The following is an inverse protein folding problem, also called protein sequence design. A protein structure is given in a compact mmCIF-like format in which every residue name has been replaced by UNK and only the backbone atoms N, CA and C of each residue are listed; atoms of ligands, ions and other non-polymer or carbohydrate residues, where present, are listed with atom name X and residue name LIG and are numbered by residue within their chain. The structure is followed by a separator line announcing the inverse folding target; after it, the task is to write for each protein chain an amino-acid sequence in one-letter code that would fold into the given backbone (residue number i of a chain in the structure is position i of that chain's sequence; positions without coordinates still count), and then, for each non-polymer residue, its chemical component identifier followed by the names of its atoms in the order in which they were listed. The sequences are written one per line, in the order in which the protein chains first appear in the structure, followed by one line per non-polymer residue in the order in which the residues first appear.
data_IF_034313403915
#
_entry.id   IF_034313403915
#
_cell.length_a   1.000
_cell.length_b   1.000
_cell.length_c   1.000
_cell.angle_alpha   90.00
_cell.angle_beta   90.00
_cell.angle_gamma   90.00
#
_symmetry.space_group_name_H-M   'P 1'
#
loop_
_entity.id
_entity.type
_entity.pdbx_description
1 polymer ?
#
# COMPACT_ATOMS: atom_id res chain seq x y z
N UNK A 1 30.42 8.60 36.09
CA UNK A 1 31.74 8.97 36.07
C UNK A 1 32.49 7.94 36.95
N UNK A 2 31.68 8.06 38.21
CA UNK A 2 31.68 7.27 39.16
C UNK A 2 31.46 5.92 39.55
N UNK A 3 30.29 5.80 38.82
CA UNK A 3 29.57 4.08 39.03
C UNK A 3 29.91 3.40 37.63
N UNK A 4 30.76 3.95 36.82
CA UNK A 4 31.32 3.33 35.39
C UNK A 4 32.14 2.78 35.84
N UNK A 5 33.28 3.28 37.11
CA UNK A 5 34.55 2.90 36.93
C UNK A 5 34.63 2.12 38.60
N UNK A 6 33.19 1.45 39.03
CA UNK A 6 32.60 0.98 40.08
C UNK A 6 33.63 0.74 41.58
N UNK A 7 33.37 2.26 41.53
CA UNK A 7 33.18 2.95 43.01
C UNK A 7 32.32 3.31 43.78
N UNK A 8 31.47 3.69 43.35
CA UNK A 8 30.24 3.99 43.94
C UNK A 8 29.03 3.57 43.04
N UNK A 9 28.05 3.11 44.03
CA UNK A 9 26.61 3.07 43.75
C UNK A 9 25.83 4.17 43.22
N UNK A 10 24.69 4.56 42.57
CA UNK A 10 24.51 5.67 42.09
C UNK A 10 22.53 5.08 42.54
N UNK A 11 21.93 5.70 43.56
CA UNK A 11 20.39 5.44 43.84
C UNK A 11 19.77 6.87 43.42
N UNK A 12 18.75 6.20 42.23
CA UNK A 12 17.97 7.83 42.07
C UNK A 12 16.69 7.79 42.68
N UNK A 13 16.37 9.24 42.87
CA UNK A 13 15.55 10.27 43.61
C UNK A 13 14.14 9.44 43.68
N UNK A 14 13.27 9.05 42.54
CA UNK A 14 12.26 8.03 43.09
C UNK A 14 12.15 6.59 43.48
N UNK A 15 13.34 6.03 43.79
CA UNK A 15 14.02 4.67 44.03
C UNK A 15 14.04 4.75 45.54
N UNK A 16 14.49 5.86 46.68
CA UNK A 16 14.70 6.06 48.04
C UNK A 16 13.69 5.28 48.92
N UNK A 17 14.29 4.07 49.74
CA UNK A 17 13.94 3.69 50.92
C UNK A 17 14.76 2.94 51.53
N UNK A 18 14.41 2.78 52.68
CA UNK A 18 15.45 2.24 53.75
C UNK A 18 15.93 0.92 53.27
N UNK A 19 15.05 0.04 52.54
CA UNK A 19 15.39 -1.10 51.77
C UNK A 19 16.84 -0.94 50.91
N UNK A 20 16.08 -0.20 49.83
CA UNK A 20 17.76 0.44 48.88
C UNK A 20 18.45 0.90 49.05
N UNK A 21 18.75 1.65 50.01
CA UNK A 21 19.77 2.09 50.96
C UNK A 21 20.14 0.80 51.44
N UNK A 22 19.79 0.09 52.42
CA UNK A 22 20.87 -1.03 52.97
C UNK A 22 21.00 -2.31 52.44
N UNK A 23 20.57 -2.29 51.14
CA UNK A 23 21.44 -3.45 49.81
C UNK A 23 22.02 -2.85 48.88
N UNK A 24 22.00 -1.39 48.93
CA UNK A 24 22.84 -0.89 48.39
C UNK A 24 24.29 -0.39 48.92
N UNK A 25 24.43 -0.11 50.42
CA UNK A 25 25.34 -0.27 51.61
C UNK A 25 25.83 -1.75 51.61
N UNK A 26 25.04 -2.75 51.68
CA UNK A 26 25.36 -4.16 51.96
C UNK A 26 26.43 -4.68 50.89
N UNK A 27 25.94 -4.61 49.40
CA UNK A 27 26.36 -4.53 48.40
C UNK A 27 27.98 -3.70 48.24
N UNK A 28 27.43 -2.93 48.75
CA UNK A 28 29.15 -1.94 48.55
C UNK A 28 29.88 -2.46 49.45
N UNK A 29 29.56 -3.04 50.69
CA UNK A 29 30.36 -4.12 52.18
C UNK A 29 31.14 -5.24 51.91
N UNK A 30 30.34 -5.66 50.89
CA UNK A 30 30.95 -7.34 50.57
C UNK A 30 31.32 -7.21 49.33
N UNK A 31 31.01 -7.20 48.39
CA UNK A 31 31.65 -6.77 46.83
C UNK A 31 33.56 -6.59 47.14
N UNK A 32 34.12 -7.66 47.22
CA UNK A 32 35.85 -7.22 47.16
C UNK A 32 36.40 -6.20 46.24
N UNK A 33 35.39 -6.40 44.68
CA UNK A 33 35.45 -5.73 43.18
C UNK A 33 35.71 -4.25 43.73
N UNK A 34 35.18 -3.72 44.96
CA UNK A 34 35.27 -1.99 44.80
C UNK A 34 36.12 -1.77 45.46
N UNK A 35 36.78 -2.48 46.78
CA UNK A 35 37.87 -2.38 47.62
C UNK A 35 39.25 -2.30 46.81
N UNK A 36 39.17 -3.19 46.00
CA UNK A 36 40.25 -3.55 45.07
C UNK A 36 40.20 -2.33 43.98
N UNK A 37 39.09 -1.85 43.07
CA UNK A 37 39.03 -0.88 42.45
C UNK A 37 39.58 0.14 42.82
N UNK A 38 38.95 0.56 44.21
CA UNK A 38 39.22 2.02 44.87
C UNK A 38 40.72 2.12 45.39
N UNK A 39 41.69 0.78 45.70
CA UNK A 39 43.30 0.70 45.95
C UNK A 39 43.95 0.77 44.46
N UNK A 40 43.85 0.10 43.31
CA UNK A 40 44.25 0.56 42.35
C UNK A 40 44.26 1.49 41.50
N UNK A 41 43.03 2.63 41.92
CA UNK A 41 43.16 3.91 41.29
C UNK A 41 43.89 5.08 42.72
N UNK A 42 43.84 4.35 43.79
CA UNK A 42 44.55 5.28 44.76
C UNK A 42 46.17 4.56 44.30
N UNK A 43 46.55 3.87 44.14
CA UNK A 43 47.59 3.37 43.50
C UNK A 43 47.85 4.05 42.24
N UNK A 44 47.14 3.96 41.46
CA UNK A 44 47.58 5.13 40.39
C UNK A 44 47.78 6.57 40.32
N UNK A 45 47.16 6.94 41.21
CA UNK A 45 47.50 8.56 41.57
C UNK A 45 48.86 8.74 42.26
N UNK A 46 49.04 7.58 43.44
CA UNK A 46 50.13 7.60 44.32
C UNK A 46 51.43 7.02 43.11
N UNK A 47 51.47 6.59 42.09
CA UNK A 47 52.39 6.23 40.69
C UNK A 47 52.19 7.07 39.66
N UNK A 48 51.52 7.96 40.15
CA UNK A 48 51.64 8.73 38.83
C UNK A 48 53.38 9.67 38.61
N UNK A 49 53.59 9.24 37.16
CA UNK A 49 54.76 9.58 36.71
C UNK A 49 55.37 10.70 37.11
N UNK A 50 54.79 11.47 36.94
CA UNK A 50 54.95 12.85 37.62
C UNK A 50 53.92 13.29 38.92
N UNK A 51 55.07 14.17 39.91
CA UNK A 51 53.97 13.98 40.80
C UNK A 51 52.97 15.53 40.85
N UNK A 52 51.95 15.68 41.81
CA UNK A 52 51.38 17.15 41.49
C UNK A 52 51.97 18.42 41.91
N UNK A 53 53.33 18.42 42.89
CA UNK A 53 53.71 19.11 43.00
C UNK A 53 55.09 19.33 42.20
N UNK A 54 55.86 18.52 41.96
CA UNK A 54 56.63 18.84 40.53
C UNK A 54 55.58 19.46 39.16
N UNK A 55 54.23 18.84 39.12
CA UNK A 55 53.66 19.74 38.31
C UNK A 55 53.72 21.14 37.98
N UNK A 56 52.93 21.63 39.54
CA UNK A 56 52.49 22.56 40.22
C UNK A 56 53.30 23.82 39.90
N UNK A 57 54.63 23.72 40.26
CA UNK A 57 55.88 24.05 40.27
C UNK A 57 56.15 24.62 38.75
N UNK A 58 56.41 23.45 38.22
CA UNK A 58 57.14 23.36 36.72
C UNK A 58 55.78 24.01 35.96
N UNK A 59 54.59 24.22 36.28
CA UNK A 59 53.47 25.04 35.61
C UNK A 59 53.77 26.90 35.84
N UNK A 60 53.52 26.80 37.36
CA UNK A 60 53.93 27.96 37.97
C UNK A 60 54.91 28.73 37.28
N UNK A 61 56.46 28.18 37.44
CA UNK A 61 57.51 28.99 36.83
C UNK A 61 57.05 29.08 35.12
N UNK A 62 56.54 28.05 34.32
CA UNK A 62 56.18 28.78 32.97
C UNK A 62 55.23 29.59 32.92
N UNK A 63 53.78 29.31 33.78
CA UNK A 63 53.57 30.43 33.58
C UNK A 63 53.64 32.09 34.14
N UNK A 64 54.83 32.23 34.95
CA UNK A 64 55.59 32.91 35.34
C UNK A 64 56.94 33.52 34.32
N UNK A 65 57.22 33.05 33.77
CA UNK A 65 58.33 32.79 32.55
C UNK A 65 57.53 33.88 31.34
N UNK A 66 56.28 32.97 30.72
CA UNK A 66 56.07 33.07 29.56
C UNK A 66 54.95 33.98 29.92
N UNK A 67 53.83 34.58 31.14
CA UNK A 67 52.93 35.36 31.06
C UNK A 67 51.88 35.33 30.97
N UNK A 68 51.67 35.08 29.32
CA UNK A 68 50.29 35.26 28.75
C UNK A 68 50.24 33.94 27.98
N UNK A 69 49.52 33.15 27.64
CA UNK A 69 49.24 32.08 27.45
C UNK A 69 48.61 31.83 26.22
N UNK A 70 48.49 33.26 25.52
CA UNK A 70 46.96 33.36 24.46
C UNK A 70 46.77 31.94 23.33
N UNK A 71 48.21 31.58 23.26
CA UNK A 71 47.66 29.81 22.15
C UNK A 71 46.86 28.68 23.08
N UNK A 72 46.83 29.30 24.24
CA UNK A 72 45.86 28.51 24.82
C UNK A 72 44.40 28.69 25.33
N UNK A 73 44.39 30.06 24.81
CA UNK A 73 43.06 31.13 25.02
C UNK A 73 42.51 30.34 23.82
N UNK A 74 41.00 29.49 24.42
CA UNK A 74 40.08 29.19 22.97
C UNK A 74 39.30 29.89 22.19
N UNK A 75 39.06 30.06 20.89
CA UNK A 75 38.90 30.88 20.07
C UNK A 75 37.05 31.22 20.04
N UNK A 76 36.47 30.30 21.11
CA UNK A 76 34.65 30.67 21.69
C UNK A 76 35.07 31.87 22.71
N UNK A 77 36.42 32.36 23.07
CA UNK A 77 36.09 33.23 24.37
C UNK A 77 36.25 34.72 23.78
N UNK A 78 36.78 34.82 21.94
CA UNK A 78 36.98 36.34 20.73
C UNK A 78 35.38 36.01 20.28
N UNK A 79 34.29 35.38 20.16
CA UNK A 79 33.13 35.28 19.64
C UNK A 79 32.11 36.18 20.34
N UNK A 80 31.39 37.30 19.72
CA UNK A 80 30.45 37.73 20.14
C UNK A 80 29.02 36.29 20.48
N UNK A 81 28.02 37.20 21.13
CA UNK A 81 26.83 36.34 21.45
C UNK A 81 25.98 36.11 20.51
N UNK A 82 26.23 36.43 19.03
CA UNK A 82 25.14 35.94 18.37
C UNK A 82 26.16 34.78 17.62
N UNK A 83 28.18 34.81 17.05
CA UNK A 83 28.62 33.90 16.68
C UNK A 83 28.84 32.64 17.55
N UNK A 84 28.94 32.54 18.80
CA UNK A 84 29.16 31.93 19.96
C UNK A 84 27.67 30.81 20.30
N UNK A 85 26.26 31.46 19.85
CA UNK A 85 25.39 30.36 19.76
C UNK A 85 25.18 29.93 18.31
N UNK A 86 26.11 30.40 17.22
CA UNK A 86 25.71 30.14 15.78
C UNK A 86 24.38 30.69 15.19
N UNK A 87 23.96 31.14 16.04
CA UNK A 87 22.94 31.90 15.55
C UNK A 87 22.26 32.79 13.76
N UNK A 88 23.41 33.41 13.37
CA UNK A 88 23.72 33.25 11.89
C UNK A 88 22.88 32.01 11.23
N UNK A 89 23.88 30.97 11.93
CA UNK A 89 23.98 29.62 10.42
C UNK A 89 22.53 29.35 10.75
N UNK A 90 21.90 29.33 12.13
CA UNK A 90 20.36 29.06 12.19
C UNK A 90 19.88 29.67 11.54
N UNK A 91 19.85 31.50 11.20
CA UNK A 91 19.19 31.88 10.36
C UNK A 91 19.21 31.79 9.17
N UNK A 92 20.45 31.55 8.62
CA UNK A 92 20.30 30.94 6.95
C UNK A 92 20.04 29.25 6.53
N UNK A 93 20.01 29.06 7.65
CA UNK A 93 19.32 27.76 7.65
C UNK A 93 17.85 27.52 7.53
N UNK A 94 17.45 28.67 7.88
CA UNK A 94 15.89 28.83 8.33
C UNK A 94 15.08 29.29 7.01
N UNK A 95 16.20 30.45 6.43
CA UNK A 95 15.60 31.11 5.24
C UNK A 95 15.84 30.56 3.81
N UNK A 96 16.68 29.17 3.84
CA UNK A 96 17.11 28.17 2.80
C UNK A 96 15.97 27.11 2.88
N UNK A 97 15.56 27.10 4.01
CA UNK A 97 14.33 25.90 4.47
C UNK A 97 12.77 27.01 3.87
N UNK A 98 12.95 28.23 4.55
CA UNK A 98 11.43 28.86 3.75
C UNK A 98 11.26 28.95 2.33
N UNK A 99 12.32 29.04 1.97
CA UNK A 99 12.32 28.78 0.29
C UNK A 99 12.33 28.34 -0.42
N UNK A 100 12.65 26.92 0.09
CA UNK A 100 12.31 25.25 -0.74
C UNK A 100 11.00 24.83 -0.44
N UNK A 101 10.21 25.18 0.70
CA UNK A 101 9.05 25.13 1.22
C UNK A 101 7.84 26.27 0.46
N UNK A 102 7.77 27.30 -0.47
CA UNK A 102 7.32 28.30 -0.68
C UNK A 102 7.10 27.94 -2.33
N UNK A 103 8.18 26.83 -2.86
CA UNK A 103 7.17 26.33 -4.04
C UNK A 103 6.81 24.96 -4.39
N UNK A 104 5.31 25.10 -3.58
CA UNK A 104 4.50 23.85 -3.48
C UNK A 104 4.26 23.34 -4.84
N UNK A 105 5.13 22.46 -5.72
CA UNK A 105 4.65 21.84 -6.63
C UNK A 105 3.47 21.30 -7.17
N UNK A 106 2.27 21.92 -7.58
CA UNK A 106 1.28 21.09 -7.80
C UNK A 106 1.44 20.52 -9.21
N UNK A 107 1.61 19.19 -9.51
CA UNK A 107 1.14 18.15 -10.99
C UNK A 107 0.23 18.25 -10.64
N UNK A 108 -0.29 18.57 -12.13
CA UNK A 108 -1.70 17.74 -12.92
C UNK A 108 -2.09 17.08 -13.05
N UNK A 109 -2.71 15.80 -12.74
CA UNK A 109 -2.51 14.66 -12.67
C UNK A 109 -3.82 13.59 -13.08
N UNK A 110 -3.87 13.14 -14.13
CA UNK A 110 -5.22 12.38 -14.39
C UNK A 110 -4.86 10.44 -14.54
N UNK A 111 -5.89 9.74 -13.73
CA UNK A 111 -6.42 8.40 -13.46
C UNK A 111 -7.09 7.77 -14.17
N UNK A 112 -6.59 6.85 -14.67
CA UNK A 112 -7.91 6.64 -15.56
C UNK A 112 -8.05 5.38 -15.44
N UNK A 113 -10.16 5.38 -14.82
CA UNK A 113 -10.28 3.96 -14.06
C UNK A 113 -11.17 3.75 -14.72
N UNK A 114 -11.05 2.05 -15.23
CA UNK A 114 -12.20 1.38 -15.49
C UNK A 114 -13.50 0.86 -15.01
N UNK A 115 -14.21 1.67 -15.05
CA UNK A 115 -15.26 1.49 -13.89
C UNK A 115 -16.74 0.46 -13.84
N UNK A 116 -15.53 -0.79 -13.77
CA UNK A 116 -16.04 -2.75 -13.85
C UNK A 116 -16.36 -2.27 -12.40
N UNK A 117 -16.33 -2.04 -11.57
CA UNK A 117 -16.40 -2.46 -10.23
C UNK A 117 -16.50 -1.50 -9.07
N UNK A 118 -17.08 -1.41 -7.79
CA UNK A 118 -16.83 -0.29 -6.63
C UNK A 118 -15.73 -0.53 -6.19
N UNK A 119 -14.71 -1.71 -6.44
CA UNK A 119 -14.20 -2.12 -5.44
C UNK A 119 -12.67 -1.21 -6.19
N UNK A 120 -12.58 -1.40 -7.53
CA UNK A 120 -11.67 -0.50 -8.50
C UNK A 120 -11.85 0.80 -8.47
N UNK A 121 -12.84 1.65 -8.44
CA UNK A 121 -13.63 2.03 -8.08
C UNK A 121 -12.70 2.89 -6.75
N UNK A 122 -12.94 2.44 -5.60
CA UNK A 122 -13.22 3.17 -4.57
C UNK A 122 -11.14 3.06 -4.41
N UNK A 123 -10.26 1.78 -4.94
CA UNK A 123 -9.03 1.73 -4.88
C UNK A 123 -8.42 3.34 -5.44
N UNK A 124 -8.82 3.56 -6.94
CA UNK A 124 -8.64 4.86 -7.84
C UNK A 124 -8.92 5.75 -6.63
N UNK A 125 -9.75 5.91 -5.75
CA UNK A 125 -10.40 7.66 -5.28
C UNK A 125 -9.60 7.48 -4.61
N UNK A 126 -9.22 6.49 -3.40
CA UNK A 126 -8.12 6.31 -2.57
C UNK A 126 -6.72 6.92 -2.90
N UNK A 127 -6.02 6.92 -3.82
CA UNK A 127 -4.62 7.17 -4.71
C UNK A 127 -5.23 8.62 -5.10
N UNK A 128 -6.18 8.41 -5.26
CA UNK A 128 -6.46 10.47 -5.80
C UNK A 128 -6.19 11.11 -4.24
N UNK A 129 -7.01 11.14 -3.58
CA UNK A 129 -7.17 11.55 -2.40
C UNK A 129 -5.99 11.44 -1.58
N UNK A 130 -5.18 10.83 -1.21
CA UNK A 130 -3.89 11.00 -1.11
C UNK A 130 -3.04 11.60 -1.77
N UNK A 131 -3.25 12.06 -3.27
CA UNK A 131 -2.56 12.39 -4.05
C UNK A 131 -3.01 14.16 -4.19
N UNK A 132 -4.37 14.37 -4.03
CA UNK A 132 -4.74 15.67 -3.78
C UNK A 132 -4.46 16.30 -2.30
N UNK A 133 -4.39 15.09 -1.27
CA UNK A 133 -4.24 15.77 -0.17
C UNK A 133 -2.68 16.40 0.09
N UNK A 134 -1.97 15.46 -0.95
CA UNK A 134 -0.38 16.22 -1.16
C UNK A 134 -0.34 17.71 -1.89
N UNK A 135 -1.17 18.21 -2.20
CA UNK A 135 -1.16 19.65 -2.68
C UNK A 135 -1.71 19.35 -4.40
N UNK A 136 -2.02 18.37 -5.17
CA UNK A 136 -1.69 17.82 -6.69
C UNK A 136 -3.41 17.78 -6.79
N UNK A 137 -3.14 18.56 -8.44
CA UNK A 137 -4.36 18.77 -8.89
C UNK A 137 -4.66 17.22 -9.78
N UNK A 138 -5.68 16.61 -9.32
CA UNK A 138 -6.33 15.10 -9.98
C UNK A 138 -7.55 14.99 -10.09
N UNK A 139 -7.38 14.50 -11.54
CA UNK A 139 -8.91 14.29 -12.20
C UNK A 139 -8.62 12.34 -12.61
N UNK A 140 -10.07 12.16 -11.85
CA UNK A 140 -10.71 10.94 -12.85
C UNK A 140 -11.50 11.09 -13.99
N UNK A 141 -10.28 10.28 -14.59
CA UNK A 141 -11.38 9.83 -16.54
C UNK A 141 -11.27 8.68 -15.98
N UNK A 142 -13.45 8.34 -15.95
CA UNK A 142 -14.20 7.35 -15.35
C UNK A 142 -14.29 6.96 -16.94
N UNK A 143 -13.65 5.57 -17.08
CA UNK A 143 -14.16 4.97 -18.50
C UNK A 143 -15.50 4.04 -18.20
N UNK A 144 -16.57 4.74 -18.18
CA UNK A 144 -17.91 3.46 -18.14
C UNK A 144 -18.08 2.74 -19.44
N UNK A 145 -18.04 1.36 -18.65
CA UNK A 145 -18.66 0.34 -20.17
C UNK A 145 -19.60 0.40 -19.91
N UNK A 146 -20.78 0.72 -19.29
CA UNK A 146 -21.87 0.30 -19.28
C UNK A 146 -23.01 1.55 -18.97
N UNK A 147 -24.06 1.63 -19.58
CA UNK A 147 -24.97 3.17 -19.55
C UNK A 147 -25.65 2.79 -18.31
N UNK A 148 -25.93 1.80 -17.84
CA UNK A 148 -26.57 1.09 -16.43
C UNK A 148 -25.42 1.20 -15.21
N UNK A 149 -24.48 1.92 -15.62
CA UNK A 149 -23.56 1.57 -14.07
C UNK A 149 -23.68 2.60 -13.05
N UNK A 150 -23.81 1.86 -11.93
CA UNK A 150 -24.34 2.70 -10.90
C UNK A 150 -23.16 2.72 -9.54
N UNK A 151 -22.17 3.65 -9.43
CA UNK A 151 -21.14 3.82 -8.75
C UNK A 151 -21.56 4.84 -7.36
N UNK A 152 -22.64 5.43 -7.02
CA UNK A 152 -23.01 5.96 -6.60
C UNK A 152 -22.79 5.43 -4.78
N UNK A 153 -22.42 3.81 -4.51
CA UNK A 153 -21.81 3.56 -3.72
C UNK A 153 -20.48 4.04 -2.92
N UNK A 154 -19.83 4.92 -4.23
CA UNK A 154 -18.42 5.27 -3.70
C UNK A 154 -18.39 6.65 -4.03
N UNK A 155 -18.36 7.56 -2.76
CA UNK A 155 -18.31 8.84 -2.89
C UNK A 155 -17.01 9.21 -3.25
N UNK A 156 -17.20 10.20 -4.26
CA UNK A 156 -15.82 10.55 -4.49
C UNK A 156 -15.59 12.16 -4.17
N UNK A 157 -14.87 12.67 -3.09
CA UNK A 157 -14.57 14.15 -2.71
C UNK A 157 -14.49 15.24 -3.67
N UNK A 158 -15.14 16.32 -3.46
CA UNK A 158 -15.03 17.66 -4.59
C UNK A 158 -14.29 18.27 -4.96
N UNK A 159 -13.43 17.80 -4.04
CA UNK A 159 -12.14 18.64 -4.44
C UNK A 159 -11.11 17.55 -5.68
N UNK A 160 -11.75 16.89 -6.05
CA UNK A 160 -10.72 15.81 -6.87
C UNK A 160 -12.10 15.72 -8.48
N UNK A 161 -11.34 16.55 -9.70
CA UNK A 161 -12.25 16.60 -10.63
C UNK A 161 -12.42 14.75 -11.45
N UNK A 162 -13.52 15.07 -12.03
CA UNK A 162 -14.35 13.27 -12.35
C UNK A 162 -14.54 13.62 -13.82
N UNK A 163 -14.00 13.35 -15.06
CA UNK A 163 -14.41 13.27 -16.50
C UNK A 163 -15.00 11.89 -17.13
N UNK A 164 -16.26 11.85 -16.95
CA UNK A 164 -16.79 10.32 -17.23
C UNK A 164 -16.72 10.23 -18.61
N UNK A 165 -16.28 9.21 -19.18
CA UNK A 165 -16.12 8.63 -20.55
C UNK A 165 -17.28 7.72 -21.28
N UNK A 166 -18.08 7.95 -21.85
CA UNK A 166 -19.32 6.78 -21.87
C UNK A 166 -18.69 6.02 -23.44
N UNK A 167 -18.14 4.75 -22.64
CA UNK A 167 -17.45 3.63 -23.62
C UNK A 167 -18.09 2.83 -23.86
N UNK A 168 -19.48 2.82 -23.46
CA UNK A 168 -20.39 1.38 -23.68
C UNK A 168 -20.59 0.39 -24.72
N UNK A 169 -20.25 -0.71 -24.28
CA UNK A 169 -20.27 -2.19 -25.10
C UNK A 169 -21.75 -2.66 -25.08
N UNK A 170 -21.72 -3.71 -26.09
CA UNK A 170 -22.42 -4.76 -25.97
C UNK A 170 -23.64 -5.54 -24.62
N UNK A 171 -22.43 -5.60 -23.79
CA UNK A 171 -22.88 -6.18 -22.67
C UNK A 171 -23.44 -5.20 -21.56
N UNK A 172 -24.60 -5.47 -21.54
CA UNK A 172 -25.19 -4.79 -19.70
C UNK A 172 -24.64 -5.01 -18.93
N UNK A 173 -24.68 -4.31 -17.82
CA UNK A 173 -24.07 -4.45 -16.70
C UNK A 173 -24.86 -6.25 -15.81
N UNK A 174 -25.92 -6.62 -15.74
CA UNK A 174 -26.49 -7.68 -15.48
C UNK A 174 -25.92 -8.69 -16.03
N UNK A 175 -25.49 -8.66 -17.22
CA UNK A 175 -25.04 -10.35 -18.06
C UNK A 175 -23.96 -10.12 -17.86
N UNK A 176 -22.86 -9.33 -17.60
CA UNK A 176 -21.49 -8.42 -17.05
C UNK A 176 -21.28 -9.54 -15.53
N UNK A 177 -22.67 -9.17 -14.90
CA UNK A 177 -22.53 -9.81 -13.36
C UNK A 177 -22.59 -11.17 -13.39
N UNK A 178 -23.66 -11.87 -14.15
CA UNK A 178 -24.21 -12.92 -14.47
C UNK A 178 -22.64 -13.87 -15.46
N UNK A 179 -21.99 -13.72 -16.12
CA UNK A 179 -21.08 -13.90 -17.03
C UNK A 179 -20.29 -14.18 -15.61
N UNK A 180 -20.03 -12.93 -14.76
CA UNK A 180 -18.48 -12.85 -13.63
C UNK A 180 -19.08 -13.84 -12.65
N UNK A 181 -20.43 -13.98 -12.16
CA UNK A 181 -20.79 -14.95 -11.66
C UNK A 181 -20.58 -16.41 -11.74
N UNK A 182 -20.91 -17.01 -13.05
CA UNK A 182 -20.29 -18.10 -13.32
C UNK A 182 -19.14 -18.52 -13.33
N UNK A 183 -18.08 -17.76 -13.90
CA UNK A 183 -16.70 -17.61 -13.76
C UNK A 183 -16.70 -17.70 -12.36
N UNK A 184 -16.70 -17.28 -11.60
CA UNK A 184 -16.62 -17.43 -9.79
C UNK A 184 -17.06 -18.10 -9.31
N UNK A 185 -17.88 -19.04 -9.42
CA UNK A 185 -18.64 -19.97 -8.82
C UNK A 185 -18.99 -21.49 -9.34
N UNK A 186 -18.88 -21.73 -10.84
CA UNK A 186 -19.13 -22.93 -11.46
C UNK A 186 -17.19 -23.26 -11.80
N UNK A 187 -17.30 -24.44 -12.01
CA UNK A 187 -16.03 -25.48 -12.32
C UNK A 187 -16.17 -25.42 -13.92
N UNK A 188 -14.98 -24.61 -14.36
CA UNK A 188 -14.72 -24.20 -15.62
C UNK A 188 -13.89 -25.66 -16.78
N UNK A 189 -14.77 -26.03 -17.78
CA UNK A 189 -14.09 -27.07 -18.36
C UNK A 189 -13.41 -26.32 -19.21
N UNK A 190 -12.30 -27.18 -19.74
CA UNK A 190 -11.61 -26.49 -21.15
C UNK A 190 -12.13 -25.83 -22.47
N UNK A 191 -13.05 -26.33 -22.63
CA UNK A 191 -14.19 -25.23 -23.62
C UNK A 191 -14.45 -24.05 -23.13
N UNK A 192 -15.34 -24.27 -21.32
CA UNK A 192 -15.53 -22.79 -21.10
C UNK A 192 -14.33 -21.74 -20.65
N UNK A 193 -12.95 -22.80 -20.45
CA UNK A 193 -12.47 -21.51 -20.25
C UNK A 193 -11.95 -20.51 -21.36
N UNK A 194 -12.02 -21.59 -22.71
CA UNK A 194 -11.11 -20.78 -23.49
C UNK A 194 -12.31 -19.66 -24.32
N UNK A 195 -13.45 -20.01 -23.63
CA UNK A 195 -15.07 -19.09 -24.23
C UNK A 195 -14.59 -17.66 -23.19
N UNK A 196 -14.10 -18.27 -21.77
CA UNK A 196 -13.98 -17.27 -20.64
C UNK A 196 -13.06 -15.80 -21.38
N UNK A 197 -11.88 -16.38 -21.60
CA UNK A 197 -10.08 -15.81 -21.80
C UNK A 197 -11.07 -14.98 -23.36
N UNK A 198 -12.17 -15.85 -24.36
CA UNK A 198 -12.41 -15.20 -25.85
C UNK A 198 -13.04 -13.64 -24.99
N UNK A 199 -14.41 -13.96 -23.99
CA UNK A 199 -15.49 -12.64 -23.92
C UNK A 199 -14.33 -11.77 -22.81
N UNK A 200 -13.55 -12.12 -21.98
CA UNK A 200 -12.79 -10.77 -21.35
C UNK A 200 -12.05 -10.21 -22.23
N UNK A 201 -11.00 -11.02 -23.17
CA UNK A 201 -10.49 -10.53 -24.04
C UNK A 201 -11.10 -9.12 -25.19
N UNK A 202 -12.30 -9.53 -25.69
CA UNK A 202 -12.42 -9.16 -26.64
C UNK A 202 -13.74 -8.20 -25.77
N UNK A 203 -13.97 -7.91 -24.76
CA UNK A 203 -14.37 -6.89 -23.83
C UNK A 203 -13.66 -5.90 -23.84
N UNK A 204 -12.34 -6.21 -23.16
CA UNK A 204 -11.34 -4.74 -23.35
C UNK A 204 -10.77 -3.95 -24.45
N UNK A 205 -10.94 -4.93 -25.90
CA UNK A 205 -10.47 -4.34 -26.81
C UNK A 205 -11.54 -3.41 -27.07
N UNK A 206 -13.36 -4.26 -26.95
CA UNK A 206 -14.77 -3.24 -27.55
C UNK A 206 -14.67 -2.06 -26.73
N UNK A 207 -13.85 -1.63 -24.86
CA UNK A 207 -14.20 -0.77 -24.41
C UNK A 207 -12.79 0.30 -25.16
N UNK A 208 -11.78 -0.38 -25.35
CA UNK A 208 -10.84 0.46 -25.72
C UNK A 208 -11.52 1.50 -27.11
N UNK A 209 -11.59 0.50 -28.12
CA UNK A 209 -12.22 1.20 -28.99
C UNK A 209 -13.64 1.83 -28.97
N UNK A 210 -14.56 2.06 -28.25
CA UNK A 210 -15.81 2.91 -27.63
C UNK A 210 -14.72 3.79 -27.23
N UNK A 211 -13.98 3.83 -26.51
CA UNK A 211 -13.32 4.75 -25.63
C UNK A 211 -12.55 6.16 -27.14
N UNK A 212 -12.24 5.49 -28.00
CA UNK A 212 -11.29 6.05 -28.98
C UNK A 212 -12.40 6.87 -30.01
N UNK A 213 -13.83 6.34 -30.06
CA UNK A 213 -14.82 6.70 -30.81
C UNK A 213 -14.96 8.00 -29.71
N UNK A 214 -14.53 8.69 -28.87
CA UNK A 214 -15.49 9.64 -27.60
C UNK A 214 -14.08 11.05 -28.43
N UNK A 215 -14.24 11.00 -29.74
CA UNK A 215 -13.53 12.57 -29.70
C UNK A 215 -13.44 13.64 -29.41
N UNK A 216 -14.75 14.26 -28.75
CA UNK A 216 -14.54 15.21 -27.66
C UNK A 216 -13.61 14.87 -26.39
N UNK A 217 -13.54 13.56 -25.90
CA UNK A 217 -12.90 13.09 -25.16
C UNK A 217 -10.97 13.18 -25.11
N UNK A 218 -10.79 12.79 -26.36
CA UNK A 218 -9.40 12.63 -26.86
C UNK A 218 -9.34 14.40 -27.26
N UNK A 219 -10.12 15.25 -27.44
CA UNK A 219 -9.58 16.37 -27.72
C UNK A 219 -9.64 16.80 -26.18
N UNK A 220 -10.00 16.96 -25.35
CA UNK A 220 -10.02 17.13 -24.23
C UNK A 220 -9.04 16.82 -22.84
N UNK A 221 -8.50 15.44 -23.47
CA UNK A 221 -7.22 14.97 -22.41
C UNK A 221 -6.45 15.69 -23.04
N UNK A 222 -5.92 15.64 -24.64
CA UNK A 222 -4.52 16.78 -25.47
C UNK A 222 -5.20 18.05 -24.78
N UNK A 223 -5.72 18.80 -24.21
CA UNK A 223 -6.07 19.79 -24.07
C UNK A 223 -6.27 20.36 -22.44
N UNK A 224 -6.09 19.63 -21.99
CA UNK A 224 -6.06 19.70 -20.08
C UNK A 224 -4.76 19.62 -20.25
N UNK A 225 -3.17 18.88 -20.60
CA UNK A 225 -1.53 19.53 -20.71
C UNK A 225 -1.70 18.56 -19.04
N UNK A 226 -2.04 17.22 -18.82
CA UNK A 226 -1.79 16.78 -17.92
C UNK A 226 -0.13 16.42 -17.64
N UNK A 227 0.60 16.74 -16.84
CA UNK A 227 1.95 16.32 -16.26
C UNK A 227 2.51 15.10 -16.09
N UNK A 228 1.17 14.19 -15.67
CA UNK A 228 1.27 12.56 -15.51
C UNK A 228 0.01 12.03 -15.22
N UNK A 229 0.26 10.93 -16.08
CA UNK A 229 -1.19 9.62 -16.41
C UNK A 229 -0.80 8.54 -14.94
N UNK A 230 -1.86 7.92 -14.88
CA UNK A 230 -1.95 6.38 -14.00
C UNK A 230 -2.91 6.00 -14.67
N UNK A 231 -1.81 5.43 -15.47
CA UNK A 231 -2.66 4.15 -16.50
C UNK A 231 -3.00 2.55 -15.65
N UNK A 232 -4.17 2.04 -16.00
CA UNK A 232 -4.62 1.03 -15.20
C UNK A 232 -4.00 -0.14 -16.10
N UNK A 233 -3.80 -1.26 -15.69
CA UNK A 233 -3.01 -2.20 -15.28
C UNK A 233 -3.54 -3.26 -16.02
N UNK A 234 -5.26 -3.08 -16.68
CA UNK A 234 -5.28 -4.51 -17.50
C UNK A 234 -5.07 -4.27 -19.02
N UNK A 235 -4.74 -3.81 -19.43
CA UNK A 235 -4.41 -3.38 -21.21
C UNK A 235 -3.73 -2.74 -21.16
N UNK A 236 -3.53 -1.81 -22.60
CA UNK A 236 -2.69 -0.70 -23.22
C UNK A 236 -3.22 0.24 -23.57
N UNK A 237 -4.68 0.11 -23.79
CA UNK A 237 -5.06 1.29 -24.68
C UNK A 237 -5.04 2.61 -23.59
N UNK A 238 -5.16 2.61 -22.37
CA UNK A 238 -4.46 3.72 -21.72
C UNK A 238 -3.11 4.36 -21.37
N UNK A 239 -2.32 3.58 -22.04
CA UNK A 239 -0.47 3.20 -22.76
C UNK A 239 -0.88 4.38 -23.92
N UNK A 240 -1.59 4.02 -24.77
CA UNK A 240 -1.75 4.62 -26.15
C UNK A 240 -2.56 5.98 -25.45
N UNK A 241 -3.52 5.94 -24.70
CA UNK A 241 -3.71 7.57 -24.48
C UNK A 241 -3.09 8.31 -23.77
N UNK A 242 -2.14 8.05 -23.05
CA UNK A 242 -1.44 9.21 -22.58
C UNK A 242 -0.46 9.34 -23.54
N UNK A 243 -0.06 8.87 -24.61
CA UNK A 243 0.76 9.07 -26.20
C UNK A 243 0.07 10.10 -26.61
N UNK A 244 -1.40 9.44 -27.18
CA UNK A 244 -2.50 10.65 -27.74
C UNK A 244 -2.45 12.15 -27.20
N UNK A 245 -2.39 11.98 -25.81
CA UNK A 245 -2.66 13.42 -25.39
C UNK A 245 -1.07 14.02 -24.85
N UNK A 246 -0.15 13.12 -25.27
CA UNK A 246 1.40 13.82 -25.39
C UNK A 246 1.44 14.29 -23.76
N UNK A 247 1.28 13.39 -22.72
CA UNK A 247 1.53 13.72 -21.65
C UNK A 247 2.94 12.94 -21.30
N UNK A 248 3.66 14.03 -20.11
CA UNK A 248 5.19 13.68 -20.52
C UNK A 248 5.88 12.65 -19.64
N UNK A 249 4.92 12.01 -18.53
CA UNK A 249 5.34 10.95 -18.18
C UNK A 249 3.95 10.27 -17.56
N UNK A 250 4.37 8.94 -17.19
CA UNK A 250 2.92 8.15 -16.67
C UNK A 250 3.59 6.97 -15.80
N UNK A 251 2.64 6.36 -14.99
CA UNK A 251 2.87 5.43 -14.11
C UNK A 251 1.82 4.07 -14.19
N UNK A 252 1.85 2.89 -14.29
CA UNK A 252 1.13 1.84 -14.56
C UNK A 252 0.67 1.49 -12.80
N UNK A 253 -0.70 2.17 -12.39
CA UNK A 253 -1.70 1.70 -11.09
C UNK A 253 -2.13 0.34 -10.91
N UNK A 254 -1.69 -0.60 -10.47
CA UNK A 254 -2.34 -1.91 -10.46
C UNK A 254 -3.39 -1.26 -8.73
N UNK A 255 -4.23 -2.08 -9.09
CA UNK A 255 -5.33 -2.67 -7.69
C UNK A 255 -4.81 -4.09 -6.62
N UNK A 256 -3.97 -4.49 -7.56
CA UNK A 256 -3.18 -5.61 -6.69
C UNK A 256 -1.81 -5.87 -6.65
N UNK A 257 -1.26 -7.16 -6.92
CA UNK A 257 0.20 -7.30 -7.75
C UNK A 257 0.66 -6.80 -9.12
N UNK A 258 1.63 -6.87 -9.40
CA UNK A 258 1.76 -6.63 -11.31
C UNK A 258 1.80 -8.01 -11.88
N UNK A 259 1.01 -7.80 -12.44
CA UNK A 259 0.08 -8.74 -13.61
C UNK A 259 1.40 -9.29 -14.20
N UNK A 260 0.98 -10.66 -14.82
CA UNK A 260 2.21 -11.43 -15.53
C UNK A 260 2.89 -10.57 -16.92
N UNK A 261 1.79 -10.29 -17.57
CA UNK A 261 2.12 -9.42 -18.92
C UNK A 261 2.93 -8.16 -18.59
N UNK A 262 2.59 -7.16 -18.12
CA UNK A 262 3.45 -6.42 -17.31
C UNK A 262 4.62 -6.57 -17.27
N UNK A 263 4.84 -7.75 -16.10
CA UNK A 263 6.36 -7.87 -15.44
C UNK A 263 7.44 -8.92 -16.83
N UNK A 264 6.46 -9.18 -17.83
CA UNK A 264 7.02 -9.63 -19.28
C UNK A 264 7.06 -8.43 -20.21
N UNK A 265 6.20 -7.24 -20.13
CA UNK A 265 6.79 -6.48 -21.22
C UNK A 265 7.75 -5.37 -20.80
N UNK A 266 7.97 -4.92 -19.08
CA UNK A 266 9.15 -4.31 -18.52
C UNK A 266 10.67 -4.88 -17.81
N UNK A 267 9.99 -6.32 -18.37
CA UNK A 267 11.88 -7.14 -17.83
C UNK A 267 11.62 -7.64 -16.13
N UNK A 268 10.33 -7.47 -15.76
CA UNK A 268 10.37 -8.34 -14.43
C UNK A 268 10.62 -9.66 -14.85
N UNK A 269 11.75 -10.36 -14.10
CA UNK A 269 11.70 -11.67 -14.24
C UNK A 269 10.61 -12.64 -12.94
N UNK A 270 9.94 -13.29 -14.35
CA UNK A 270 9.24 -14.36 -13.95
C UNK A 270 9.40 -15.85 -13.88
N UNK A 271 9.88 -16.51 -12.59
CA UNK A 271 10.17 -17.60 -12.32
C UNK A 271 9.60 -18.63 -12.09
N UNK A 272 9.39 -19.35 -12.98
CA UNK A 272 7.89 -20.30 -13.07
C UNK A 272 8.09 -21.65 -12.00
N UNK A 273 9.34 -21.87 -11.34
CA UNK A 273 9.74 -22.84 -10.49
C UNK A 273 9.00 -22.68 -9.27
N UNK A 274 8.87 -21.29 -8.57
CA UNK A 274 8.25 -20.88 -7.72
C UNK A 274 7.29 -19.84 -7.67
N UNK A 275 7.06 -18.49 -9.18
CA UNK A 275 5.96 -17.51 -8.80
C UNK A 275 5.23 -18.35 -10.13
N UNK A 276 4.30 -18.56 -9.50
CA UNK A 276 2.81 -19.02 -10.53
C UNK A 276 1.94 -17.93 -11.61
N UNK A 277 1.34 -18.10 -12.01
CA UNK A 277 1.05 -17.19 -13.22
C UNK A 277 -0.49 -16.37 -11.86
N UNK A 278 -0.92 -15.50 -12.58
CA UNK A 278 -2.17 -14.71 -11.34
C UNK A 278 -3.45 -15.94 -11.54
N UNK A 279 -3.45 -16.40 -12.65
CA UNK A 279 -4.46 -17.23 -12.54
C UNK A 279 -4.32 -18.54 -12.35
N UNK A 280 -3.33 -18.96 -11.41
CA UNK A 280 -3.26 -20.39 -11.12
C UNK A 280 -3.25 -19.95 -9.47
N UNK A 281 -4.26 -21.11 -8.81
CA UNK A 281 -4.41 -21.16 -8.00
C UNK A 281 -3.42 -22.00 -7.24
N UNK A 282 -2.21 -21.57 -6.58
CA UNK A 282 -1.36 -21.96 -5.37
C UNK A 282 -1.13 -21.58 -4.27
N UNK A 283 -1.09 -22.03 -3.23
CA UNK A 283 -0.37 -21.96 -1.72
C UNK A 283 0.77 -22.64 -1.64
N UNK A 284 1.21 -21.88 -0.94
CA UNK A 284 3.10 -22.67 -0.88
C UNK A 284 3.83 -23.11 -2.03
N UNK A 285 4.75 -23.94 -1.38
CA UNK A 285 5.90 -24.66 -2.98
C UNK A 285 4.93 -25.42 -3.76
N UNK A 286 5.82 -25.08 -4.88
CA UNK A 286 4.95 -26.12 -5.99
C UNK A 286 5.97 -27.30 -6.30
N UNK A 287 5.25 -28.56 -6.70
CA UNK A 287 5.39 -29.75 -6.73
C UNK A 287 5.97 -29.50 -8.31
N UNK A 288 6.66 -30.57 -8.75
CA UNK A 288 6.85 -30.79 -10.64
C UNK A 288 5.34 -30.88 -11.16
N UNK A 289 4.54 -31.05 -11.39
CA UNK A 289 2.98 -31.21 -12.15
C UNK A 289 3.36 -29.33 -11.68
N UNK A 290 2.76 -28.98 -10.91
CA UNK A 290 2.43 -27.63 -10.52
C UNK A 290 3.51 -26.23 -10.95
N UNK A 291 4.85 -26.85 -11.14
CA UNK A 291 5.89 -26.04 -11.25
C UNK A 291 6.01 -26.22 -13.28
N UNK A 292 5.56 -27.46 -13.95
CA UNK A 292 5.00 -27.73 -14.88
C UNK A 292 3.67 -27.06 -15.62
N UNK A 293 3.03 -26.89 -14.99
CA UNK A 293 1.40 -26.10 -14.91
C UNK A 293 1.81 -24.85 -15.32
N UNK A 294 2.62 -23.76 -14.59
CA UNK A 294 3.41 -22.96 -13.89
C UNK A 294 3.99 -22.05 -15.25
N UNK A 295 5.18 -23.06 -15.87
CA UNK A 295 5.95 -23.27 -17.43
C UNK A 295 5.30 -22.75 -18.23
N UNK A 296 4.11 -23.93 -18.62
CA UNK A 296 3.61 -23.78 -19.70
C UNK A 296 2.25 -22.29 -19.42
N UNK A 297 1.85 -22.11 -18.27
CA UNK A 297 1.14 -20.91 -17.85
C UNK A 297 1.44 -19.54 -18.76
N UNK A 298 2.51 -19.27 -17.99
CA UNK A 298 3.92 -18.10 -18.36
C UNK A 298 3.75 -18.24 -19.88
N UNK A 299 4.31 -18.90 -20.68
CA UNK A 299 4.37 -19.09 -22.18
C UNK A 299 3.34 -18.56 -22.71
N UNK A 300 1.96 -19.22 -22.70
CA UNK A 300 0.69 -19.48 -22.70
C UNK A 300 -0.15 -18.00 -22.50
N UNK A 301 -0.02 -17.39 -22.01
CA UNK A 301 -0.43 -16.20 -20.91
C UNK A 301 0.44 -15.01 -21.71
N UNK A 302 1.99 -15.02 -22.40
CA UNK A 302 2.26 -14.02 -23.09
C UNK A 302 1.88 -13.72 -23.89
N UNK A 303 1.64 -15.31 -24.96
CA UNK A 303 1.05 -15.09 -26.14
C UNK A 303 0.10 -14.67 -26.55
N UNK A 304 -0.97 -15.06 -26.09
CA UNK A 304 -2.26 -14.91 -25.96
C UNK A 304 -2.61 -13.41 -25.62
N UNK A 305 -2.60 -13.02 -24.58
CA UNK A 305 -2.42 -11.75 -24.44
C UNK A 305 -2.49 -10.49 -24.96
N UNK A 306 -0.52 -10.72 -26.00
CA UNK A 306 -0.49 -9.91 -27.14
C UNK A 306 -0.81 -10.37 -28.12
N UNK A 307 -1.16 -11.56 -28.32
CA UNK A 307 -2.12 -11.60 -29.63
C UNK A 307 -3.56 -10.94 -29.75
N UNK A 308 -4.33 -11.17 -28.53
CA UNK A 308 -5.67 -10.95 -28.10
C UNK A 308 -5.99 -10.10 -27.47
N UNK A 309 -4.99 -8.77 -26.74
CA UNK A 309 -5.45 -7.83 -26.13
C UNK A 309 -4.69 -6.37 -26.97
N UNK A 310 -3.49 -6.58 -26.65
CA UNK A 310 -2.54 -5.63 -27.23
C UNK A 310 -2.14 -5.28 -29.15
N UNK A 311 -1.80 -6.29 -29.90
CA UNK A 311 -2.60 -6.46 -31.05
C UNK A 311 -3.52 -5.71 -31.77
N UNK A 312 -5.10 -6.14 -31.12
CA UNK A 312 -6.22 -5.71 -31.77
C UNK A 312 -5.83 -4.03 -30.89
N UNK A 313 -5.33 -3.92 -29.92
CA UNK A 313 -5.33 -2.22 -28.94
C UNK A 313 -5.03 -1.81 -30.40
N UNK A 314 -3.42 -1.80 -30.81
CA UNK A 314 -2.76 -1.30 -31.49
C UNK A 314 -3.71 -1.16 -32.73
N UNK A 315 -3.89 -1.93 -33.59
CA UNK A 315 -4.45 -1.68 -34.82
C UNK A 315 -5.76 -0.84 -34.83
N UNK A 316 -6.82 -0.33 -33.12
CA UNK A 316 -7.34 0.24 -33.32
C UNK A 316 -6.72 1.49 -33.15
N UNK A 317 -5.13 2.15 -32.57
CA UNK A 317 -5.05 3.40 -32.51
C UNK A 317 -4.21 3.66 -34.23
N UNK A 318 -3.92 2.40 -34.76
CA UNK A 318 -3.53 2.49 -36.31
C UNK A 318 -4.93 3.33 -37.17
N UNK A 319 -5.77 2.21 -36.74
CA UNK A 319 -7.22 2.85 -37.56
C UNK A 319 -7.40 4.10 -37.45
N UNK A 320 -7.80 4.52 -36.41
CA UNK A 320 -8.74 5.70 -35.55
C UNK A 320 -7.94 6.82 -35.13
N UNK A 321 -6.93 6.89 -34.84
CA UNK A 321 -5.77 7.84 -34.53
C UNK A 321 -5.06 8.80 -35.45
N UNK A 322 -3.99 7.23 -35.97
CA UNK A 322 -2.87 7.31 -37.02
C UNK A 322 -2.43 6.13 -37.65
N UNK A 323 -2.39 5.96 -38.86
CA UNK A 323 -1.25 5.18 -39.49
C UNK A 323 -0.27 4.27 -39.03
N UNK A 324 0.34 5.56 -38.78
CA UNK A 324 1.94 5.30 -38.20
C UNK A 324 2.31 5.47 -36.27
N UNK A 325 0.81 4.95 -36.09
CA UNK A 325 0.57 5.22 -34.36
C UNK A 325 1.64 3.48 -34.16
N UNK A 326 2.59 4.43 -32.67
CA UNK A 326 3.51 3.03 -32.60
C UNK A 326 2.75 1.78 -31.90
N UNK A 327 3.63 0.73 -31.94
CA UNK A 327 3.24 -0.32 -30.91
C UNK A 327 3.17 -0.07 -29.73
N UNK A 328 2.01 -0.42 -29.03
CA UNK A 328 1.67 0.17 -28.16
C UNK A 328 2.26 -0.75 -26.95
N UNK A 329 2.96 -2.46 -27.27
CA UNK A 329 3.98 -2.71 -26.63
C UNK A 329 5.05 -1.83 -26.31
N UNK A 330 5.58 -1.46 -27.42
CA UNK A 330 6.98 -0.28 -27.68
C UNK A 330 6.74 0.57 -26.57
N UNK A 331 5.47 1.37 -26.28
CA UNK A 331 5.48 2.17 -25.89
C UNK A 331 5.14 2.26 -23.96
N UNK A 332 4.29 0.92 -24.11
CA UNK A 332 4.72 -0.01 -22.84
C UNK A 332 5.78 -0.20 -22.14
N UNK A 333 6.91 -1.01 -22.62
CA UNK A 333 8.45 -1.48 -22.18
C UNK A 333 8.82 0.09 -21.31
N UNK A 334 8.56 1.24 -22.48
CA UNK A 334 9.23 1.72 -21.67
C UNK A 334 8.34 2.90 -20.59
N UNK A 335 7.31 1.80 -19.78
CA UNK A 335 6.95 2.18 -18.47
C UNK A 335 8.14 3.23 -17.46
N UNK A 336 7.70 4.48 -17.03
CA UNK A 336 8.93 5.12 -16.28
C UNK A 336 8.39 4.16 -14.78
N UNK A 337 7.46 3.77 -14.35
CA UNK A 337 7.47 3.28 -12.96
C UNK A 337 6.16 2.40 -12.65
N UNK A 338 6.20 1.61 -11.52
CA UNK A 338 4.86 0.80 -11.40
C UNK A 338 4.35 0.68 -10.11
N UNK A 339 3.27 1.38 -10.00
CA UNK A 339 2.80 1.35 -8.77
C UNK A 339 1.42 0.08 -8.48
N UNK A 340 1.51 -0.78 -7.61
CA UNK A 340 0.79 -2.27 -7.45
C UNK A 340 0.54 -1.82 -5.57
N UNK A 341 -0.70 -2.49 -5.64
CA UNK A 341 -1.76 -2.47 -4.58
C UNK A 341 -1.09 -4.03 -3.51
N UNK A 342 0.18 -3.87 -2.90
CA UNK A 342 0.72 -4.89 -2.48
C UNK A 342 1.55 -4.57 -1.25
N UNK A 343 1.60 -4.97 -0.58
CA UNK A 343 2.96 -5.03 0.27
C UNK A 343 3.95 -6.24 0.71
N UNK A 344 5.40 -6.20 0.46
CA UNK A 344 6.36 -7.00 0.55
C UNK A 344 6.39 -8.10 1.24
N UNK A 345 5.33 -8.07 2.69
CA UNK A 345 5.23 -8.79 3.58
C UNK A 345 4.42 -10.49 3.39
N UNK A 346 2.99 -10.28 2.48
CA UNK A 346 2.54 -11.02 1.72
C UNK A 346 2.23 -11.35 0.59
N UNK A 347 3.35 -10.68 -0.13
CA UNK A 347 3.27 -10.68 -1.71
C UNK A 347 4.21 -12.13 -1.85
N UNK A 348 3.80 -12.62 -2.62
CA UNK A 348 4.50 -14.09 -3.11
C UNK A 348 6.50 -13.66 -3.34
N UNK A 349 7.57 -13.57 -2.89
CA UNK A 349 8.65 -13.04 -2.83
C UNK A 349 9.13 -13.49 -4.68
N UNK A 350 9.48 -12.46 -5.00
CA UNK A 350 10.18 -12.84 -6.62
C UNK A 350 10.55 -11.39 -6.67
N UNK A 351 11.88 -11.93 -7.55
CA UNK A 351 12.60 -10.84 -8.32
C UNK A 351 11.96 -9.55 -9.01
N UNK A 352 12.15 -8.25 -8.25
CA UNK A 352 11.41 -7.46 -9.00
C UNK A 352 12.07 -5.87 -9.52
N UNK A 353 12.08 -5.28 -10.12
CA UNK A 353 12.75 -4.09 -10.60
C UNK A 353 12.61 -2.71 -9.98
N UNK A 354 13.84 -2.05 -9.27
CA UNK A 354 13.63 -0.70 -8.23
C UNK A 354 12.77 0.60 -8.99
N UNK A 355 11.94 0.10 -10.18
CA UNK A 355 10.78 0.81 -10.66
C UNK A 355 9.25 0.47 -10.52
N UNK A 356 9.25 -1.04 -9.27
CA UNK A 356 8.09 -1.10 -9.20
C UNK A 356 7.76 -0.69 -7.57
N UNK A 357 6.90 -0.18 -7.32
CA UNK A 357 6.79 0.44 -5.94
C UNK A 357 5.19 -0.36 -5.09
N UNK A 358 5.39 -0.96 -4.26
CA UNK A 358 4.60 -1.65 -3.20
C UNK A 358 3.38 -0.39 -2.48
N UNK A 359 2.61 -0.04 -3.10
CA UNK A 359 1.33 0.85 -2.13
C UNK A 359 -0.08 0.11 -1.50
N UNK A 360 0.75 -0.99 -0.89
CA UNK A 360 -0.74 -1.73 -0.55
C UNK A 360 -0.95 -1.06 0.75
N UNK A 361 -2.68 -0.81 0.82
CA UNK A 361 -2.92 -0.02 1.94
C UNK A 361 -2.95 1.32 1.87
N UNK A 362 -2.53 1.80 0.74
CA UNK A 362 -3.25 3.56 0.07
C UNK A 362 -4.40 3.52 1.22
N UNK A 363 -4.68 4.55 1.46
CA UNK A 363 -6.12 5.37 2.34
C UNK A 363 -6.64 4.85 3.23
N UNK A 364 -5.87 3.41 4.10
CA UNK A 364 -5.70 2.76 4.85
C UNK A 364 -5.32 3.31 6.19
N UNK A 365 -5.70 4.16 7.14
CA UNK A 365 -5.12 4.52 8.28
C UNK A 365 -5.98 3.87 9.56
N UNK A 366 -4.91 3.22 10.63
CA UNK A 366 -5.71 2.85 11.76
C UNK A 366 -6.15 3.49 12.78
N UNK A 367 -6.58 4.84 12.35
CA UNK A 367 -7.17 5.85 12.74
C UNK A 367 -8.84 6.48 12.85
N UNK A 368 -8.94 5.85 11.55
CA UNK A 368 -10.52 5.97 10.52
C UNK A 368 -11.02 4.99 11.22
N UNK A 369 -11.28 4.13 12.41
CA UNK A 369 -12.11 3.44 13.11
C UNK A 369 -13.61 4.62 13.19
N UNK A 370 -14.11 4.32 12.48
CA UNK A 370 -15.36 5.02 12.88
C UNK A 370 -16.85 4.57 13.50
N UNK A 371 -17.21 5.45 14.20
CA UNK A 371 -18.32 4.61 15.30
C UNK A 371 -19.34 3.58 14.26
N UNK A 372 -19.09 2.02 14.80
CA UNK A 372 -20.43 1.70 14.12
C UNK A 372 -22.04 2.22 14.29
N UNK A 373 -22.87 2.08 13.08
CA UNK A 373 -23.88 2.15 13.44
C UNK A 373 -24.99 1.56 14.50
N UNK A 374 -25.58 1.94 14.97
CA UNK A 374 -25.88 1.34 16.32
C UNK A 374 -26.50 0.15 15.92
N UNK A 375 -26.78 0.26 15.11
CA UNK A 375 -27.02 -1.92 14.88
C UNK A 375 -26.44 -2.72 14.98
N UNK A 376 -25.52 -2.39 14.29
CA UNK A 376 -24.22 -3.36 14.67
C UNK A 376 -23.38 -3.31 15.88
N UNK A 377 -23.27 -2.02 16.55
CA UNK A 377 -22.56 -1.91 17.88
C UNK A 377 -23.28 -3.34 18.47
N UNK A 378 -24.69 -3.12 18.29
CA UNK A 378 -25.65 -4.25 19.66
C UNK A 378 -25.35 -5.03 19.43
N UNK A 379 -24.64 -5.49 17.87
CA UNK A 379 -24.68 -7.20 17.33
C UNK A 379 -23.39 -7.25 17.85
N UNK A 380 -22.18 -6.70 18.23
CA UNK A 380 -20.92 -6.66 18.01
C UNK A 380 -21.02 -6.77 20.02
N UNK A 381 -21.67 -6.69 20.70
CA UNK A 381 -21.95 -6.78 22.41
C UNK A 381 -22.51 -7.87 21.86
N UNK A 382 -22.83 -9.14 21.49
CA UNK A 382 -23.29 -10.08 21.55
C UNK A 382 -22.76 -11.48 21.53
N UNK A 383 -22.90 -11.82 22.32
CA UNK A 383 -22.16 -13.95 22.16
C UNK A 383 -20.70 -13.38 22.37
N UNK A 384 -19.57 -14.87 21.81
CA UNK A 384 -18.16 -14.26 22.51
C UNK A 384 -17.30 -13.38 21.11
N UNK A 385 -18.05 -12.88 20.21
CA UNK A 385 -17.90 -12.37 19.28
C UNK A 385 -18.11 -12.76 17.82
N UNK A 386 -17.56 -11.84 16.82
CA UNK A 386 -18.35 -11.37 15.41
C UNK A 386 -17.53 -11.95 14.35
N UNK A 387 -18.27 -12.77 13.41
CA UNK A 387 -17.35 -13.52 12.52
C UNK A 387 -17.85 -12.36 11.10
N UNK A 388 -16.92 -11.77 10.19
CA UNK A 388 -17.46 -10.77 9.06
C UNK A 388 -17.52 -12.20 8.19
N UNK A 389 -18.49 -12.03 7.21
CA UNK A 389 -18.71 -12.60 5.73
C UNK A 389 -18.81 -11.52 4.45
N UNK A 390 -17.84 -12.04 3.93
CA UNK A 390 -18.47 -10.55 2.44
C UNK A 390 -16.94 -11.33 1.71
N UNK A 391 -18.05 -11.70 0.39
CA UNK A 391 -17.20 -12.24 -0.58
C UNK A 391 -17.07 -11.19 -2.08
N UNK A 392 -17.36 -9.83 -1.25
CA UNK A 392 -17.04 -8.50 -2.31
C UNK A 392 -18.21 -8.49 -3.79
N UNK A 393 -17.56 -7.58 -4.39
CA UNK A 393 -18.64 -7.23 -5.51
C UNK A 393 -18.78 -8.17 -6.46
N UNK A 394 -17.29 -8.60 -6.76
CA UNK A 394 -17.04 -9.93 -8.20
C UNK A 394 -17.54 -11.28 -7.76
N UNK A 395 -17.54 -11.83 -6.44
CA UNK A 395 -18.32 -12.84 -6.40
C UNK A 395 -19.75 -13.00 -5.65
N UNK A 396 -20.66 -11.96 -6.04
CA UNK A 396 -21.59 -11.31 -4.73
C UNK A 396 -22.64 -12.84 -4.12
N UNK A 397 -22.47 -12.44 -3.13
CA UNK A 397 -22.94 -13.65 -2.19
C UNK A 397 -23.77 -14.48 -1.99
N UNK A 398 -24.93 -13.56 -2.89
CA UNK A 398 -25.99 -14.14 -3.47
C UNK A 398 -26.31 -14.63 -4.79
N UNK A 399 -25.41 -14.52 -5.37
CA UNK A 399 -25.05 -15.38 -6.69
C UNK A 399 -24.39 -17.21 -6.27
N UNK A 400 -24.21 -17.15 -5.09
CA UNK A 400 -23.28 -18.46 -4.74
C UNK A 400 -24.50 -19.82 -5.01
N UNK A 401 -24.10 -21.32 -5.08
CA UNK A 401 -25.50 -22.19 -5.22
C UNK A 401 -25.74 -22.40 -3.75
N UNK A 402 -27.13 -22.62 -4.19
CA UNK A 402 -28.48 -22.87 -3.08
C UNK A 402 -27.44 -23.73 -1.78
N UNK A 403 -26.26 -25.10 -2.47
CA UNK A 403 -26.16 -26.03 -1.25
C UNK A 403 -24.97 -25.06 -1.03
N UNK A 404 -24.34 -24.29 -1.15
CA UNK A 404 -23.13 -23.92 -0.11
C UNK A 404 -23.75 -22.72 0.44
N UNK A 405 -25.12 -22.14 0.09
CA UNK A 405 -25.62 -21.15 0.76
C UNK A 405 -26.02 -21.86 2.27
N UNK A 406 -26.88 -23.54 2.20
CA UNK A 406 -27.48 -24.13 3.04
C UNK A 406 -26.15 -24.50 3.89
N UNK A 407 -25.24 -24.72 3.51
CA UNK A 407 -23.43 -25.47 4.16
C UNK A 407 -23.65 -24.37 5.16
N UNK A 408 -23.67 -23.01 4.75
CA UNK A 408 -23.21 -21.89 5.33
C UNK A 408 -24.13 -21.22 6.96
N UNK A 409 -25.48 -21.54 6.35
CA UNK A 409 -26.20 -21.29 7.70
C UNK A 409 -26.16 -22.37 8.30
N UNK A 410 -26.18 -23.21 8.27
CA UNK A 410 -26.15 -25.16 8.95
C UNK A 410 -24.99 -24.98 9.69
N UNK A 411 -23.46 -24.24 9.06
CA UNK A 411 -22.36 -23.93 10.13
C UNK A 411 -22.88 -22.49 10.88
N UNK A 412 -23.39 -21.76 9.88
CA UNK A 412 -23.54 -20.42 11.41
C UNK A 412 -24.74 -21.03 12.50
N UNK A 413 -25.19 -21.89 12.16
CA UNK A 413 -25.99 -22.45 13.52
C UNK A 413 -25.79 -22.92 14.27
N UNK A 414 -24.84 -23.74 14.02
CA UNK A 414 -23.93 -25.01 14.90
C UNK A 414 -23.15 -23.50 15.64
N UNK A 415 -22.56 -22.66 15.73
CA UNK A 415 -21.77 -21.67 16.21
C UNK A 415 -22.61 -20.88 16.73
N UNK A 416 -23.67 -21.03 17.38
CA UNK A 416 -24.31 -19.48 18.35
C UNK A 416 -23.73 -18.77 19.21
N UNK A 417 -22.64 -19.13 19.93
CA UNK A 417 -21.66 -18.22 20.64
C UNK A 417 -21.18 -17.14 19.95
N UNK A 418 -20.97 -17.64 18.49
CA UNK A 418 -20.84 -15.93 17.63
C UNK A 418 -22.31 -15.06 16.82
N UNK A 419 -21.32 -14.25 16.74
CA UNK A 419 -22.35 -13.93 15.92
C UNK A 419 -22.16 -13.35 14.23
N UNK A 420 -22.94 -13.50 13.20
CA UNK A 420 -22.23 -13.44 11.65
C UNK A 420 -22.66 -12.38 11.28
N UNK A 421 -21.84 -11.17 10.58
CA UNK A 421 -22.60 -10.38 9.88
C UNK A 421 -22.15 -10.59 8.48
N UNK A 422 -23.50 -10.56 7.58
CA UNK A 422 -23.39 -11.34 6.04
C UNK A 422 -23.86 -10.33 5.23
N UNK A 423 -22.68 -10.09 4.13
CA UNK A 423 -22.99 -8.88 3.22
C UNK A 423 -23.97 -9.89 2.05
N UNK A 424 -24.84 -9.24 2.43
CA UNK A 424 -26.22 -10.08 1.15
C UNK A 424 -27.31 -9.34 1.02
N UNK A 425 -27.78 -9.31 -0.45
CA UNK A 425 -28.16 -8.69 -1.42
C UNK A 425 -29.62 -8.59 -1.19
N UNK A 426 -30.03 -10.07 -1.55
CA UNK A 426 -30.95 -10.66 -1.58
C UNK A 426 -32.40 -11.31 -0.18
N UNK A 427 -33.12 -11.45 -0.72
CA UNK A 427 -34.07 -11.67 0.83
C UNK A 427 -34.30 -12.97 0.83
N UNK A 428 -33.71 -14.33 -0.36
CA UNK A 428 -33.67 -15.94 -0.44
C UNK A 428 -33.24 -16.23 0.53
N UNK A 429 -32.49 -15.97 1.71
CA UNK A 429 -32.20 -16.76 2.93
C UNK A 429 -33.20 -16.19 3.75
N UNK A 430 -34.34 -15.84 3.93
CA UNK A 430 -35.08 -16.10 5.26
C UNK A 430 -35.52 -16.91 5.98
N UNK A 431 -35.70 -18.04 5.25
CA UNK A 431 -36.68 -18.88 5.53
C UNK A 431 -35.45 -20.06 6.31
N UNK A 432 -34.67 -20.11 6.55
CA UNK A 432 -32.86 -20.08 6.84
C UNK A 432 -32.32 -20.01 7.18
N UNK A 433 -32.67 -18.67 8.18
CA UNK A 433 -31.97 -17.98 8.55
C UNK A 433 -31.53 -18.25 9.93
N UNK A 434 -30.31 -18.76 10.87
CA UNK A 434 -30.33 -18.80 12.06
C UNK A 434 -30.04 -17.55 12.78
N UNK A 435 -30.59 -17.57 14.14
CA UNK A 435 -30.68 -16.20 15.05
C UNK A 435 -29.60 -15.43 15.07
N UNK A 436 -28.39 -16.19 15.22
CA UNK A 436 -26.71 -15.35 14.99
C UNK A 436 -26.47 -14.99 13.88
N UNK A 437 -27.40 -15.02 12.98
CA UNK A 437 -26.72 -14.28 11.57
C UNK A 437 -27.56 -13.07 11.17
N UNK A 438 -26.97 -12.06 10.68
CA UNK A 438 -27.51 -10.55 10.55
C UNK A 438 -27.06 -10.14 9.10
N UNK A 439 -28.04 -10.30 8.41
CA UNK A 439 -27.52 -9.81 6.67
C UNK A 439 -27.80 -8.51 6.30
N UNK A 440 -26.88 -8.29 5.86
CA UNK A 440 -26.93 -6.27 5.38
C UNK A 440 -26.23 -6.18 4.07
N UNK A 441 -26.95 -5.52 3.29
CA UNK A 441 -26.65 -4.90 1.58
C UNK A 441 -25.34 -4.69 1.38
N UNK A 442 -24.86 -3.74 2.58
CA UNK A 442 -23.67 -2.80 2.83
C UNK A 442 -23.01 -3.00 4.24
N UNK A 443 -21.68 -3.08 4.24
CA UNK A 443 -21.00 -3.07 5.63
C UNK A 443 -19.84 -2.20 6.18
N UNK A 444 -19.80 -1.81 6.94
CA UNK A 444 -18.73 -1.15 7.14
C UNK A 444 -17.06 -2.05 7.32
N UNK A 445 -16.87 -2.86 6.41
CA UNK A 445 -15.95 -3.26 6.58
C UNK A 445 -14.93 -3.20 7.48
N UNK A 446 -14.09 -2.62 6.71
CA UNK A 446 -12.59 -1.95 7.65
C UNK A 446 -13.11 -1.65 9.09
N UNK A 447 -14.33 -0.76 9.53
CA UNK A 447 -14.81 -0.02 10.64
C UNK A 447 -14.78 -1.96 11.87
N UNK A 448 -15.30 -2.54 10.86
CA UNK A 448 -16.03 -4.32 11.78
C UNK A 448 -14.56 -4.60 11.78
N UNK A 449 -13.80 -5.19 10.50
CA UNK A 449 -12.34 -5.89 10.97
C UNK A 449 -11.22 -5.53 12.15
N UNK A 450 -11.43 -4.01 12.49
CA UNK A 450 -10.67 -3.21 12.84
C UNK A 450 -11.18 -3.37 15.15
N UNK A 451 -12.46 -3.65 14.78
CA UNK A 451 -13.53 -3.94 16.30
C UNK A 451 -13.09 -5.10 16.69
N UNK A 452 -12.58 -5.15 18.39
CA UNK A 452 -11.91 -5.72 19.32
C UNK A 452 -12.52 -7.02 19.33
N UNK A 453 -14.15 -7.09 19.57
CA UNK A 453 -15.17 -8.62 18.66
C UNK A 453 -14.65 -9.27 17.68
N UNK A 454 -14.14 -8.74 16.47
CA UNK A 454 -13.94 -9.40 15.54
C UNK A 454 -13.17 -10.62 15.70
N UNK A 455 -13.32 -11.47 15.38
CA UNK A 455 -12.80 -12.74 15.43
C UNK A 455 -12.27 -13.28 14.12
N UNK A 456 -12.95 -13.39 12.96
CA UNK A 456 -12.40 -13.33 11.86
C UNK A 456 -13.34 -12.99 10.60
N UNK A 457 -12.36 -13.36 9.44
CA UNK A 457 -13.22 -12.66 8.09
C UNK A 457 -13.06 -13.63 7.13
N UNK A 458 -14.21 -14.43 6.99
CA UNK A 458 -14.84 -15.23 5.50
C UNK A 458 -14.99 -14.66 4.39
N UNK A 459 -13.88 -14.85 3.31
CA UNK A 459 -13.99 -13.84 2.30
C UNK A 459 -13.54 -14.39 0.83
N UNK A 460 -13.91 -13.77 0.02
CA UNK A 460 -13.17 -14.68 -1.76
C UNK A 460 -11.46 -14.45 -1.56
N UNK A 461 -11.38 -13.61 -0.92
CA UNK A 461 -9.84 -13.10 -1.08
C UNK A 461 -9.17 -12.24 -2.29
N UNK A 462 -10.13 -11.37 -2.21
CA UNK A 462 -10.12 -10.21 -2.97
C UNK A 462 -8.93 -9.30 -2.30
N UNK A 463 -7.95 -8.37 -3.44
CA UNK A 463 -6.96 -7.71 -2.39
C UNK A 463 -7.30 -6.29 -1.42
N UNK A 464 -8.34 -5.62 -1.65
CA UNK A 464 -9.02 -4.92 -0.42
C UNK A 464 -8.99 -5.37 0.17
N UNK A 465 -9.65 -6.90 0.80
CA UNK A 465 -9.96 -7.60 1.53
C UNK A 465 -9.22 -8.07 2.42
N UNK A 466 -8.09 -8.51 2.07
CA UNK A 466 -7.00 -8.90 2.59
C UNK A 466 -5.86 -8.23 3.74
N UNK A 467 -5.91 -6.86 2.80
CA UNK A 467 -4.79 -5.70 3.04
C UNK A 467 -6.32 -5.05 4.40
#
# INVERSE_FOLDING_TARGET
MAERHRFAINIRKGDLSADTVAEALQRLLTDKSYSQNVKRLSEMVKKKPVSPDHLLVAWAEFVAEFKTLENLVPAGTKLNFIQYHSLDMFSLSFYILSLCFCSAYSFKMVIFVMDLSNSQLLYNVRVAEALAGAGHDVTLALIAPQADRDSSAVKIPENIRVYRVNATIQFSRKEMEEKQAQFAFKETSGWRLAQRISIQTSTIVDICRATLRQKEFLNWLERERFDLAYAHIFDVCTVGLVHVAKIPSWIWLSSGSVVDYVAYVVGIPTIPSYVPPWMMEQAGEMNFYQRTKSLIGHGLIKFFWRRLIANPETALFREMISADFPDLLDLAAKCPLIMANTNDFYEIPRPTLAKVVNIGGVGMTTRDVKPLPKKIEEIMQKGDGVVLFSFGSVAAAHQMPKEWKVIFMETFKKLQNLQFLVRYEKDDLNDILPKNVHLFQWLPQSDILQHPKTKAFITHGGYNSVQ
#
